data_IF_337704869378
#
_entry.id   IF_337704869378
#
_cell.length_a   1.000
_cell.length_b   1.000
_cell.length_c   1.000
_cell.angle_alpha   90.00
_cell.angle_beta   90.00
_cell.angle_gamma   90.00
#
_symmetry.space_group_name_H-M   'P 1'
#
loop_
_entity.id
_entity.type
_entity.pdbx_description
1 polymer ?
#
# COMPACT_ATOMS: atom_id res chain seq x y z
N UNK A 1 -8.61 -27.88 4.47
CA UNK A 1 -7.65 -28.15 2.87
C UNK A 1 -6.76 -26.91 2.47
N UNK A 2 -5.62 -26.96 2.32
CA UNK A 2 -4.46 -26.16 1.80
C UNK A 2 -4.17 -26.31 0.80
N UNK A 3 -4.19 -25.03 -0.21
CA UNK A 3 -3.69 -25.14 -1.59
C UNK A 3 -2.31 -24.39 -1.22
N UNK A 4 -1.23 -25.68 -1.93
CA UNK A 4 0.37 -25.38 -2.23
C UNK A 4 0.40 -24.41 -3.39
N UNK A 5 0.94 -23.32 -3.92
CA UNK A 5 1.00 -22.50 -5.12
C UNK A 5 2.68 -22.60 -4.99
N UNK A 6 2.94 -22.88 -6.44
CA UNK A 6 4.54 -22.81 -7.04
C UNK A 6 4.78 -21.19 -7.46
N UNK A 7 5.85 -20.87 -7.24
CA UNK A 7 6.10 -19.29 -7.12
C UNK A 7 5.48 -18.81 -8.39
N UNK A 8 5.78 -19.83 -10.02
CA UNK A 8 5.54 -19.66 -11.48
C UNK A 8 3.93 -19.41 -11.26
N UNK A 9 3.56 -20.09 -10.51
CA UNK A 9 1.57 -20.01 -10.54
C UNK A 9 1.14 -18.74 -9.69
N UNK A 10 1.95 -18.36 -8.66
CA UNK A 10 1.88 -17.14 -8.07
C UNK A 10 2.16 -15.88 -9.00
N UNK A 11 3.64 -16.03 -9.45
CA UNK A 11 3.33 -15.08 -10.58
C UNK A 11 2.48 -14.76 -12.14
N UNK A 12 2.05 -15.60 -12.14
CA UNK A 12 0.55 -15.77 -13.06
C UNK A 12 -0.42 -14.80 -12.13
N UNK A 13 -0.74 -15.36 -11.57
CA UNK A 13 -1.80 -14.70 -10.01
C UNK A 13 -1.20 -13.24 -10.32
N UNK A 14 -0.33 -12.71 -9.91
CA UNK A 14 0.10 -11.71 -9.58
C UNK A 14 -0.07 -10.74 -10.93
N UNK A 15 0.12 -11.66 -12.26
CA UNK A 15 -0.09 -10.76 -13.48
C UNK A 15 -1.41 -10.49 -13.55
N UNK A 16 -2.53 -11.49 -13.40
CA UNK A 16 -3.44 -11.22 -13.80
C UNK A 16 -4.34 -10.12 -12.59
N UNK A 17 -3.88 -10.31 -11.56
CA UNK A 17 -4.56 -9.17 -10.63
C UNK A 17 -3.87 -7.67 -10.99
N UNK A 18 -2.47 -7.65 -11.71
CA UNK A 18 -1.83 -6.00 -12.13
C UNK A 18 -2.95 -5.55 -13.03
N UNK A 19 -3.71 -6.47 -13.75
CA UNK A 19 -4.70 -5.33 -14.90
C UNK A 19 -5.74 -4.39 -13.89
N UNK A 20 -6.46 -4.81 -12.37
CA UNK A 20 -7.27 -4.03 -11.99
C UNK A 20 -6.36 -3.38 -10.37
N UNK A 21 -5.37 -3.76 -10.48
CA UNK A 21 -4.99 -3.69 -9.08
C UNK A 21 -3.58 -3.24 -9.13
N UNK A 22 -2.88 -2.20 -8.45
CA UNK A 22 -1.75 -1.90 -7.82
C UNK A 22 -1.11 -2.63 -6.22
N UNK A 23 -0.29 -3.36 -6.72
CA UNK A 23 0.15 -4.48 -5.69
C UNK A 23 1.14 -3.67 -5.00
N UNK A 24 0.97 -3.89 -3.65
CA UNK A 24 2.32 -3.73 -2.84
C UNK A 24 2.29 -4.56 -1.76
N UNK A 25 3.65 -4.70 -1.24
CA UNK A 25 4.19 -5.64 -0.54
C UNK A 25 5.48 -5.56 0.42
N UNK A 26 6.06 -5.78 1.37
CA UNK A 26 7.34 -5.86 1.81
C UNK A 26 8.42 -6.10 0.65
N UNK A 27 9.13 -4.97 0.58
CA UNK A 27 10.54 -4.85 -0.65
C UNK A 27 12.00 -4.16 -0.16
N UNK A 28 12.75 -5.04 -0.63
CA UNK A 28 14.18 -4.60 -0.18
C UNK A 28 14.15 -3.91 -1.15
N UNK A 29 14.72 -2.21 -0.88
CA UNK A 29 15.27 -1.03 -1.43
C UNK A 29 16.95 -0.89 -1.34
N UNK A 30 17.69 -1.49 -2.09
CA UNK A 30 19.13 -1.34 -2.20
C UNK A 30 19.19 -0.15 -2.30
N UNK A 31 20.68 0.10 -1.32
CA UNK A 31 20.74 1.29 -1.14
C UNK A 31 20.21 2.61 -0.72
N UNK A 32 19.17 2.30 -0.06
CA UNK A 32 18.16 3.57 0.61
C UNK A 32 17.67 3.76 1.98
N UNK A 33 18.92 3.07 2.65
CA UNK A 33 18.98 2.68 4.17
C UNK A 33 19.47 4.12 4.45
N UNK A 34 19.30 3.95 6.16
CA UNK A 34 19.72 5.06 6.84
C UNK A 34 21.10 5.52 6.76
N UNK A 35 21.55 4.66 6.07
CA UNK A 35 23.57 4.78 5.62
C UNK A 35 23.67 4.32 4.01
N UNK A 36 24.60 5.20 3.48
CA UNK A 36 24.77 5.26 2.34
C UNK A 36 25.17 3.52 1.70
N UNK A 37 25.13 2.51 2.42
CA UNK A 37 25.84 1.05 1.69
C UNK A 37 24.32 0.01 2.88
N UNK A 38 23.56 0.60 3.34
CA UNK A 38 22.52 -0.21 3.60
C UNK A 38 21.61 -0.29 2.83
N UNK A 39 20.35 -1.67 2.78
CA UNK A 39 19.33 -2.06 2.48
C UNK A 39 18.31 -1.31 3.27
N UNK A 40 17.37 -0.89 2.88
CA UNK A 40 15.49 -0.97 3.66
C UNK A 40 14.57 -1.52 3.16
N UNK A 41 13.85 -2.28 3.82
CA UNK A 41 12.64 -2.70 3.66
C UNK A 41 11.44 -2.07 4.17
N UNK A 42 10.65 -1.58 2.88
CA UNK A 42 10.04 -1.23 2.95
C UNK A 42 8.21 -1.17 1.79
N UNK A 43 7.36 -0.92 2.17
CA UNK A 43 6.09 -2.00 1.29
C UNK A 43 6.88 -0.65 -0.08
N UNK A 44 6.34 -0.90 -1.12
CA UNK A 44 6.11 -0.73 -2.60
C UNK A 44 5.64 -1.71 -3.65
N UNK A 45 5.53 -0.95 -4.76
CA UNK A 45 4.49 -1.67 -6.00
C UNK A 45 5.92 -2.93 -6.23
N UNK A 46 5.24 -4.08 -6.61
CA UNK A 46 5.41 -5.60 -6.61
C UNK A 46 4.88 -5.95 -8.29
N UNK A 47 5.95 -6.83 -8.88
CA UNK A 47 5.81 -6.97 -9.92
C UNK A 47 5.84 -8.73 -10.19
N UNK A 48 6.95 -9.30 -9.35
CA UNK A 48 6.83 -10.65 -8.85
C UNK A 48 7.13 -11.17 -7.71
N UNK A 49 6.52 -12.51 -7.07
CA UNK A 49 6.78 -13.03 -5.82
C UNK A 49 8.57 -12.75 -5.43
N UNK A 50 9.19 -12.92 -6.10
CA UNK A 50 10.68 -12.69 -6.21
C UNK A 50 10.61 -11.05 -5.46
N UNK A 51 10.13 -9.94 -5.67
CA UNK A 51 10.08 -8.80 -5.02
C UNK A 51 9.49 -8.72 -3.83
N UNK A 52 9.04 -9.90 -3.08
CA UNK A 52 8.09 -9.94 -2.17
C UNK A 52 9.82 -10.50 -0.82
N UNK A 53 9.38 -9.77 0.37
CA UNK A 53 10.49 -9.73 1.23
C UNK A 53 9.70 -10.59 2.57
N UNK A 54 9.87 -11.62 2.49
CA UNK A 54 9.38 -12.43 3.75
C UNK A 54 9.29 -12.30 4.89
N UNK A 55 10.89 -12.61 4.82
CA UNK A 55 12.03 -13.34 6.23
C UNK A 55 12.40 -11.62 7.05
N UNK A 56 12.19 -10.45 6.68
CA UNK A 56 12.45 -9.78 7.25
C UNK A 56 11.00 -8.33 7.76
N UNK A 57 11.15 -7.52 8.79
CA UNK A 57 10.02 -6.88 8.62
C UNK A 57 10.35 -5.78 7.87
N UNK A 58 9.53 -5.22 7.82
CA UNK A 58 9.56 -4.10 7.01
C UNK A 58 9.58 -2.48 8.15
N UNK A 59 10.82 -1.90 7.93
CA UNK A 59 11.26 -0.81 8.62
C UNK A 59 10.54 0.84 8.57
N UNK A 60 9.20 0.37 7.89
CA UNK A 60 8.11 1.35 8.01
C UNK A 60 7.01 0.62 7.69
N UNK A 61 5.63 1.08 8.02
CA UNK A 61 4.33 0.77 7.60
C UNK A 61 3.80 0.59 6.86
N UNK A 62 2.98 -0.37 6.63
CA UNK A 62 2.17 -0.85 4.87
C UNK A 62 1.23 0.61 5.34
N UNK A 63 1.03 1.55 6.17
CA UNK A 63 0.04 2.78 6.10
C UNK A 63 0.58 3.88 5.71
N UNK A 64 1.67 4.13 5.03
CA UNK A 64 2.34 5.05 4.01
C UNK A 64 1.74 4.62 2.38
N UNK A 65 1.20 3.59 2.21
CA UNK A 65 0.18 3.18 1.15
C UNK A 65 -1.23 3.98 1.05
N UNK A 66 -1.70 3.95 2.61
CA UNK A 66 -2.86 4.38 2.65
C UNK A 66 -3.17 5.99 3.23
N UNK A 67 -1.78 6.29 3.77
CA UNK A 67 -1.36 7.63 4.44
C UNK A 67 -0.43 7.97 3.74
N UNK A 68 -0.26 8.63 2.44
CA UNK A 68 1.15 9.11 1.95
C UNK A 68 1.57 10.47 2.83
N UNK A 69 3.14 10.22 3.11
CA UNK A 69 3.75 11.29 3.45
C UNK A 69 3.52 13.15 2.88
N UNK A 70 3.32 12.62 1.82
CA UNK A 70 2.49 14.03 1.07
C UNK A 70 1.62 13.69 0.03
N UNK A 71 0.90 14.41 -0.21
CA UNK A 71 -0.44 14.74 -0.77
C UNK A 71 -0.79 15.22 -1.26
N UNK A 72 -0.93 15.63 -2.40
CA UNK A 72 -1.45 16.85 -3.31
C UNK A 72 -2.92 16.61 -2.97
N UNK A 73 -3.73 17.92 -2.07
CA UNK A 73 -5.48 17.56 -1.50
C UNK A 73 -6.00 18.61 -2.89
N UNK A 74 -5.52 19.63 -3.34
CA UNK A 74 -5.86 20.37 -4.54
C UNK A 74 -5.29 21.50 -4.93
N UNK A 75 -5.42 21.86 -6.16
CA UNK A 75 -5.06 22.68 -7.32
C UNK A 75 -5.54 23.96 -7.27
N UNK A 76 -5.28 25.00 -7.01
CA UNK A 76 -5.92 26.09 -7.30
C UNK A 76 -4.44 27.66 -7.98
N UNK A 77 -5.46 28.51 -9.14
CA UNK A 77 -4.79 30.24 -9.14
C UNK A 77 -6.11 30.77 -8.46
N UNK A 78 -5.79 32.08 -9.05
CA UNK A 78 -6.28 33.25 -8.57
C UNK A 78 -8.28 33.20 -8.81
N UNK A 79 -8.27 32.34 -9.76
CA UNK A 79 -9.78 32.55 -9.70
C UNK A 79 -9.90 30.94 -10.42
N UNK A 80 -9.72 30.15 -10.27
CA UNK A 80 -10.17 28.96 -10.09
C UNK A 80 -9.76 27.63 -9.09
N UNK A 81 -10.12 26.80 -9.00
CA UNK A 81 -9.80 25.75 -7.36
C UNK A 81 -9.97 24.28 -8.60
N UNK A 82 -9.74 23.36 -8.32
CA UNK A 82 -9.58 21.90 -8.35
C UNK A 82 -9.11 20.96 -7.58
N UNK A 83 -10.11 19.84 -7.02
CA UNK A 83 -9.23 18.64 -6.31
C UNK A 83 -8.19 17.72 -7.04
N UNK A 84 -7.64 17.41 -6.59
CA UNK A 84 -6.38 16.39 -6.80
C UNK A 84 -7.28 15.16 -7.14
N UNK A 85 -6.95 14.32 -8.53
CA UNK A 85 -7.23 13.53 -8.74
C UNK A 85 -6.82 12.57 -7.64
N UNK A 86 -7.54 11.08 -7.21
CA UNK A 86 -7.29 10.21 -6.45
C UNK A 86 -6.77 8.76 -7.13
N UNK A 87 -5.55 8.07 -7.67
CA UNK A 87 -5.32 6.84 -8.07
C UNK A 87 -6.81 6.64 -8.41
N UNK A 88 -6.82 6.02 -9.71
CA UNK A 88 -8.16 5.62 -10.43
C UNK A 88 -8.08 3.97 -10.23
N UNK A 89 -6.88 3.39 -10.31
CA UNK A 89 -6.43 1.99 -9.77
C UNK A 89 -6.80 1.40 -8.34
N UNK A 90 -7.42 0.03 -8.32
CA UNK A 90 -7.97 -0.42 -7.47
C UNK A 90 -6.40 -0.82 -6.50
N UNK A 91 -6.11 -0.96 -5.12
CA UNK A 91 -5.12 -1.44 -4.47
C UNK A 91 -5.18 -2.37 -3.39
N UNK A 92 -4.20 -3.61 -3.70
CA UNK A 92 -4.07 -4.50 -3.23
C UNK A 92 -2.90 -4.86 -2.45
N UNK A 93 -3.12 -5.04 -1.23
CA UNK A 93 -1.47 -4.87 -0.46
C UNK A 93 -1.49 -6.51 0.63
N UNK A 94 -0.26 -6.91 0.63
CA UNK A 94 0.01 -7.96 1.68
C UNK A 94 0.44 -7.81 2.52
N UNK A 95 -0.20 -8.18 3.75
CA UNK A 95 0.01 -7.61 4.70
C UNK A 95 0.37 -9.21 6.18
N UNK A 96 1.18 -8.45 6.95
CA UNK A 96 1.25 -9.31 8.46
C UNK A 96 -0.42 -9.09 8.91
N UNK A 97 -0.63 -10.42 9.28
CA UNK A 97 -1.31 -10.60 10.37
C UNK A 97 -1.41 -9.95 11.63
N UNK A 98 -0.15 -9.29 12.31
CA UNK A 98 -0.12 -7.85 13.13
C UNK A 98 -0.15 -6.66 12.86
N UNK A 99 -0.18 -6.21 11.08
CA UNK A 99 -0.93 -5.33 10.71
C UNK A 99 -2.38 -5.30 10.30
N UNK A 100 -2.99 -6.35 10.45
CA UNK A 100 -4.17 -6.33 10.14
C UNK A 100 -4.96 -5.79 11.45
N UNK A 101 -5.03 -6.09 12.43
CA UNK A 101 -5.10 -5.13 13.61
C UNK A 101 -4.72 -3.61 13.60
N UNK A 102 -4.02 -3.22 13.06
CA UNK A 102 -3.41 -1.73 13.14
C UNK A 102 -4.70 -1.31 11.83
N UNK A 103 -5.00 -2.32 11.29
CA UNK A 103 -5.95 -1.44 9.89
C UNK A 103 -7.12 -0.97 10.62
N UNK A 104 -7.47 -1.46 12.17
CA UNK A 104 -9.00 -0.98 12.17
C UNK A 104 -9.14 -0.21 13.18
N UNK A 105 -7.56 -0.23 13.74
CA UNK A 105 -7.97 1.46 14.79
C UNK A 105 -7.60 2.66 13.88
N UNK A 106 -6.82 2.67 12.81
CA UNK A 106 -6.88 3.10 11.38
C UNK A 106 -8.31 4.06 11.17
N UNK A 107 -9.01 2.52 10.70
CA UNK A 107 -10.62 3.09 10.33
C UNK A 107 -11.10 3.70 11.54
N UNK A 108 -11.15 3.28 12.87
CA UNK A 108 -11.72 3.87 13.99
C UNK A 108 -11.32 5.26 14.33
N UNK A 109 -10.07 6.30 13.61
CA UNK A 109 -9.59 7.49 14.20
C UNK A 109 -9.67 8.06 12.44
N UNK A 110 -10.23 7.35 11.38
CA UNK A 110 -9.99 8.28 10.31
C UNK A 110 -11.83 8.06 9.78
N UNK A 111 -12.09 6.94 9.82
CA UNK A 111 -13.70 7.04 9.41
C UNK A 111 -15.16 6.84 10.44
N UNK A 112 -14.19 6.92 12.05
CA UNK A 112 -15.57 6.62 13.14
C UNK A 112 -15.20 7.79 14.26
N UNK A 113 -14.39 8.46 14.13
CA UNK A 113 -13.82 9.96 15.54
C UNK A 113 -14.62 10.60 15.13
N UNK A 114 -16.50 10.89 15.32
CA UNK A 114 -17.03 11.90 14.79
C UNK A 114 -16.92 12.82 13.32
N UNK A 115 -15.97 12.53 12.67
CA UNK A 115 -15.52 13.12 11.24
C UNK A 115 -14.97 12.06 10.21
N UNK A 116 -15.73 11.44 8.97
CA UNK A 116 -14.78 11.25 8.06
C UNK A 116 -13.66 11.60 7.40
N UNK A 117 -12.57 11.02 7.07
CA UNK A 117 -11.57 12.07 6.33
C UNK A 117 -11.55 11.49 4.94
N UNK A 118 -11.99 12.31 4.13
CA UNK A 118 -12.87 12.26 2.60
C UNK A 118 -11.49 11.55 2.03
N UNK A 119 -9.90 11.82 2.02
CA UNK A 119 -8.85 11.32 1.58
C UNK A 119 -9.00 9.96 1.72
N UNK A 120 -8.70 9.28 2.80
CA UNK A 120 -8.78 8.46 3.64
C UNK A 120 -9.76 7.20 3.10
N UNK A 121 -10.61 8.12 2.91
CA UNK A 121 -11.78 7.33 2.60
C UNK A 121 -11.60 6.51 1.53
N UNK A 122 -11.56 7.51 0.57
CA UNK A 122 -11.49 7.15 -1.16
C UNK A 122 -10.30 6.32 -1.26
N UNK A 123 -9.48 6.08 -0.55
CA UNK A 123 -7.90 5.26 -1.09
C UNK A 123 -9.06 4.10 0.02
N UNK A 124 -9.14 3.88 1.24
CA UNK A 124 -9.34 2.63 1.58
C UNK A 124 -10.82 2.07 0.87
N UNK A 125 -11.58 2.68 0.30
CA UNK A 125 -12.73 1.94 -0.27
C UNK A 125 -12.14 1.01 -1.53
N UNK A 126 -10.74 1.82 -2.01
CA UNK A 126 -10.16 1.38 -3.25
C UNK A 126 -9.22 0.14 -2.67
N UNK A 127 -8.66 -0.29 -1.54
CA UNK A 127 -7.82 -0.72 -0.83
C UNK A 127 -8.47 -2.41 -0.38
N UNK A 128 -7.72 -3.61 -0.52
CA UNK A 128 -8.05 -4.57 -0.34
C UNK A 128 -6.97 -4.89 0.14
N UNK A 129 -6.89 -6.40 0.87
CA UNK A 129 -5.91 -6.63 1.81
C UNK A 129 -5.80 -8.60 1.68
N UNK A 130 -4.33 -8.96 1.52
CA UNK A 130 -4.22 -10.70 1.82
C UNK A 130 -3.04 -10.36 3.28
#
# INVERSE_FOLDING_TARGET
MGLRLTKDNFDKIIDCLKKEYKIYAPKVMEGKGRFSDTDMTRYGEIDSINDIEFSKKSDFSYKEVLLPITQTLFFFTEDKFSEASVEEKNILIFLRSCDMHSLRRIDDIYLRNGFEDPYYKKLREKAKFI
#
